data_IF_624386624842
#
_entry.id   IF_624386624842
#
_cell.length_a   1.000
_cell.length_b   1.000
_cell.length_c   1.000
_cell.angle_alpha   90.00
_cell.angle_beta   90.00
_cell.angle_gamma   90.00
#
_symmetry.space_group_name_H-M   'P 1'
#
loop_
_entity.id
_entity.type
_entity.pdbx_description
1 polymer ?
#
# COMPACT_ATOMS: atom_id res chain seq x y z
N UNK A 1 58.75 16.19 -5.82
CA UNK A 1 58.66 17.67 -5.58
C UNK A 1 58.62 18.12 -7.27
N UNK A 2 56.94 18.18 -7.69
CA UNK A 2 57.09 18.60 -8.93
C UNK A 2 56.07 19.78 -9.11
N UNK A 3 56.48 21.02 -9.89
CA UNK A 3 56.16 22.28 -9.77
C UNK A 3 55.08 23.26 -10.43
N UNK A 4 54.20 23.28 -9.51
CA UNK A 4 52.95 23.88 -10.07
C UNK A 4 53.00 25.28 -10.35
N UNK A 5 53.34 25.20 -11.84
CA UNK A 5 53.68 27.02 -12.51
C UNK A 5 52.62 26.68 -13.53
N UNK A 6 51.37 27.60 -13.59
CA UNK A 6 50.73 28.83 -14.42
C UNK A 6 49.29 29.09 -13.85
N UNK A 7 49.38 30.27 -13.63
CA UNK A 7 47.99 31.08 -13.60
C UNK A 7 47.97 32.35 -12.79
N UNK A 8 49.11 33.23 -12.92
CA UNK A 8 48.81 34.51 -12.42
C UNK A 8 48.78 35.62 -13.80
N UNK A 9 47.97 36.24 -14.25
CA UNK A 9 47.69 38.11 -15.22
C UNK A 9 45.85 37.71 -14.83
N UNK A 10 45.59 38.99 -13.77
CA UNK A 10 45.99 40.35 -13.66
C UNK A 10 44.63 41.20 -14.66
N UNK A 11 43.75 41.81 -13.91
CA UNK A 11 43.22 42.90 -14.30
C UNK A 11 41.72 42.78 -14.30
N UNK A 12 40.83 43.08 -13.07
CA UNK A 12 40.51 45.07 -12.69
C UNK A 12 40.64 45.89 -13.49
N UNK A 13 38.59 46.36 -14.18
CA UNK A 13 38.16 47.35 -13.14
C UNK A 13 36.56 47.03 -13.54
N UNK A 14 35.60 46.89 -12.62
CA UNK A 14 34.62 47.78 -12.46
C UNK A 14 33.85 47.84 -13.22
N UNK A 15 32.44 47.76 -12.04
CA UNK A 15 31.15 48.19 -12.79
C UNK A 15 30.39 49.06 -13.49
N UNK A 16 29.88 49.51 -14.35
CA UNK A 16 29.09 50.33 -14.99
C UNK A 16 27.40 50.96 -14.86
N UNK A 17 27.05 51.62 -13.58
CA UNK A 17 25.58 52.11 -13.57
C UNK A 17 24.73 53.10 -14.40
N UNK A 18 24.16 52.52 -15.47
CA UNK A 18 22.96 53.35 -15.60
C UNK A 18 22.38 52.76 -16.69
N UNK A 19 20.71 52.39 -16.44
CA UNK A 19 20.36 52.84 -17.10
C UNK A 19 18.94 52.11 -16.43
N UNK A 20 18.02 53.10 -15.82
CA UNK A 20 16.85 53.45 -15.06
C UNK A 20 16.11 53.91 -15.94
N UNK A 21 14.45 53.11 -16.39
CA UNK A 21 13.53 54.01 -16.80
C UNK A 21 12.36 53.03 -16.80
N UNK A 22 11.74 52.61 -16.17
CA UNK A 22 9.84 53.07 -16.61
C UNK A 22 9.12 51.51 -17.29
N UNK A 23 8.42 50.84 -16.92
CA UNK A 23 7.08 51.55 -15.98
C UNK A 23 6.23 50.24 -15.55
N UNK A 24 5.42 50.61 -14.63
CA UNK A 24 4.16 49.55 -14.26
C UNK A 24 4.15 48.30 -13.41
N UNK A 25 3.83 48.73 -12.36
CA UNK A 25 3.16 47.50 -11.61
C UNK A 25 1.91 47.92 -11.72
N UNK A 26 0.60 47.03 -11.63
CA UNK A 26 0.21 46.58 -10.52
C UNK A 26 -0.37 45.52 -10.21
N UNK A 27 0.07 45.85 -8.57
CA UNK A 27 -0.61 44.32 -8.17
C UNK A 27 -2.11 43.52 -8.43
N UNK A 28 -2.70 42.52 -8.12
CA UNK A 28 -3.05 41.74 -8.23
C UNK A 28 -3.79 40.31 -8.27
N UNK A 29 -4.37 39.64 -7.58
CA UNK A 29 -4.91 38.19 -7.91
C UNK A 29 -4.82 36.84 -8.80
N UNK A 30 -4.25 36.46 -7.34
CA UNK A 30 -4.15 34.58 -7.19
C UNK A 30 -5.52 34.28 -8.44
N UNK A 31 -4.86 33.15 -9.11
CA UNK A 31 -6.15 31.96 -9.55
C UNK A 31 -5.40 30.93 -9.93
N UNK A 32 -4.98 30.18 -8.53
CA UNK A 32 -4.93 28.75 -9.05
C UNK A 32 -5.72 28.12 -9.44
N UNK A 33 -5.17 27.56 -10.89
CA UNK A 33 -6.46 27.39 -11.88
C UNK A 33 -6.69 25.77 -11.28
N UNK A 34 -8.10 25.56 -10.33
CA UNK A 34 -8.50 24.00 -10.20
C UNK A 34 -7.83 23.29 -9.69
N UNK A 35 -8.33 23.48 -8.03
CA UNK A 35 -8.18 22.10 -7.40
C UNK A 35 -10.07 21.80 -7.83
N UNK A 36 -10.01 20.90 -8.87
CA UNK A 36 -10.77 20.28 -9.08
C UNK A 36 -11.41 19.34 -7.91
N UNK A 37 -12.40 18.93 -7.02
CA UNK A 37 -13.01 18.06 -6.48
C UNK A 37 -12.84 16.72 -7.09
N UNK A 38 -11.91 16.32 -6.26
CA UNK A 38 -11.84 14.46 -6.28
C UNK A 38 -12.95 14.24 -7.18
N UNK A 39 -12.93 13.64 -8.81
CA UNK A 39 -14.39 13.12 -8.78
C UNK A 39 -14.92 11.90 -7.86
N UNK A 40 -15.93 11.92 -7.04
CA UNK A 40 -16.67 11.04 -6.49
C UNK A 40 -16.63 9.95 -6.92
N UNK A 41 -16.42 9.50 -8.32
CA UNK A 41 -16.86 8.64 -8.93
C UNK A 41 -15.92 7.65 -9.76
N UNK A 42 -14.46 7.99 -9.71
CA UNK A 42 -13.28 7.83 -9.83
C UNK A 42 -13.10 6.75 -8.94
N UNK A 43 -13.80 5.69 -8.38
CA UNK A 43 -13.82 4.79 -7.31
C UNK A 43 -13.48 3.60 -7.68
N UNK A 44 -13.28 3.25 -9.21
CA UNK A 44 -13.55 2.18 -9.54
C UNK A 44 -11.65 1.31 -9.07
N UNK A 45 -10.63 1.92 -9.36
CA UNK A 45 -9.11 1.45 -9.68
C UNK A 45 -8.85 1.67 -7.82
N UNK A 46 -9.32 2.49 -7.10
CA UNK A 46 -8.88 2.45 -5.99
C UNK A 46 -9.14 1.48 -5.16
N UNK A 47 -10.81 1.58 -5.56
CA UNK A 47 -11.31 0.20 -4.32
C UNK A 47 -11.14 -0.80 -4.71
N UNK A 48 -10.48 -1.44 -6.08
CA UNK A 48 -10.36 -3.20 -6.21
C UNK A 48 -8.83 -3.16 -5.99
N UNK A 49 -7.87 -2.44 -5.65
CA UNK A 49 -6.52 -1.86 -5.56
C UNK A 49 -6.75 -2.26 -3.66
N UNK A 50 -7.94 -1.48 -2.84
CA UNK A 50 -7.77 -1.17 -1.43
C UNK A 50 -8.50 -2.77 -0.97
N UNK A 51 -9.39 -3.38 -2.12
CA UNK A 51 -9.74 -5.10 -1.75
C UNK A 51 -8.41 -5.90 -1.76
N UNK A 52 -7.89 -6.05 -2.83
CA UNK A 52 -6.79 -6.69 -2.53
C UNK A 52 -5.77 -6.98 -1.71
N UNK A 53 -5.28 -5.30 -1.03
CA UNK A 53 -4.79 -5.33 -0.10
C UNK A 53 -5.30 -5.57 0.99
N UNK A 54 -6.22 -5.65 1.27
CA UNK A 54 -7.56 -5.88 2.38
C UNK A 54 -7.49 -8.17 2.62
N UNK A 55 -7.54 -8.48 1.43
CA UNK A 55 -7.67 -9.59 0.72
C UNK A 55 -6.55 -10.46 1.18
N UNK A 56 -5.14 -9.72 0.75
CA UNK A 56 -3.58 -10.02 0.86
C UNK A 56 -3.59 -10.38 2.52
N UNK A 57 -3.94 -9.65 3.46
CA UNK A 57 -3.65 -9.28 4.72
C UNK A 57 -4.78 -10.44 5.47
N UNK A 58 -5.54 -10.53 5.13
CA UNK A 58 -7.12 -11.74 5.29
C UNK A 58 -5.71 -13.44 5.09
N UNK A 59 -5.62 -13.65 3.74
CA UNK A 59 -5.28 -14.50 3.38
C UNK A 59 -3.60 -14.95 4.34
N UNK A 60 -2.89 -14.14 4.20
CA UNK A 60 -1.62 -14.32 5.48
C UNK A 60 -1.88 -14.74 6.62
N UNK A 61 -2.90 -14.15 7.42
CA UNK A 61 -3.21 -14.12 8.64
C UNK A 61 -4.35 -15.54 9.05
N UNK A 62 -4.97 -15.66 7.82
CA UNK A 62 -5.69 -17.16 7.82
C UNK A 62 -4.52 -18.60 7.43
N UNK A 63 -3.59 -18.13 6.41
CA UNK A 63 -2.67 -18.98 6.49
C UNK A 63 -1.67 -19.42 7.27
N UNK A 64 -1.49 -18.34 7.90
CA UNK A 64 -0.89 -18.77 9.00
C UNK A 64 -1.03 -19.54 10.31
N UNK A 65 -2.45 -19.55 10.56
CA UNK A 65 -3.40 -20.36 11.48
C UNK A 65 -4.06 -21.44 10.81
N UNK A 66 -3.61 -21.87 9.64
CA UNK A 66 -4.01 -23.24 8.62
C UNK A 66 -5.37 -23.10 8.86
N UNK A 67 -5.77 -22.07 8.41
CA UNK A 67 -7.58 -21.71 8.10
C UNK A 67 -7.45 -21.89 7.05
N UNK A 68 -8.25 -23.03 5.97
CA UNK A 68 -8.85 -22.50 4.86
C UNK A 68 -9.81 -22.27 4.63
N UNK A 69 -9.87 -22.04 2.84
CA UNK A 69 -10.78 -20.60 2.43
C UNK A 69 -12.40 -21.16 2.87
N UNK A 70 -12.36 -22.35 2.53
CA UNK A 70 -13.60 -23.10 2.64
C UNK A 70 -14.47 -22.67 4.26
N UNK A 71 -13.43 -23.03 5.16
CA UNK A 71 -13.93 -22.84 6.26
C UNK A 71 -14.10 -21.57 6.84
N UNK A 72 -13.47 -20.46 6.01
CA UNK A 72 -13.87 -19.39 6.67
C UNK A 72 -15.07 -18.42 5.49
N UNK A 73 -15.64 -19.31 4.65
CA UNK A 73 -16.38 -18.70 3.88
C UNK A 73 -17.44 -19.58 4.01
N UNK A 74 -17.60 -20.89 5.27
CA UNK A 74 -18.84 -21.48 5.75
C UNK A 74 -19.23 -20.46 6.97
N UNK A 75 -18.15 -19.19 7.57
CA UNK A 75 -18.21 -18.74 9.06
C UNK A 75 -19.25 -17.84 8.82
N UNK A 76 -20.34 -17.21 9.71
CA UNK A 76 -21.08 -16.11 9.64
C UNK A 76 -20.31 -15.03 9.66
N UNK A 77 -21.14 -14.14 8.80
CA UNK A 77 -21.14 -12.91 8.39
C UNK A 77 -20.16 -11.70 9.97
N UNK A 78 -20.93 -12.07 11.11
CA UNK A 78 -19.99 -11.72 12.31
C UNK A 78 -19.09 -12.15 12.74
N UNK A 79 -18.57 -13.23 12.23
CA UNK A 79 -17.06 -13.82 12.81
C UNK A 79 -15.98 -13.43 11.76
N UNK A 80 -16.44 -13.55 10.16
CA UNK A 80 -15.25 -12.79 9.67
C UNK A 80 -15.26 -11.75 9.59
N UNK A 81 -16.34 -10.76 10.34
CA UNK A 81 -15.58 -9.24 10.80
C UNK A 81 -15.07 -9.34 12.27
N UNK A 82 -14.92 -10.56 13.01
CA UNK A 82 -14.17 -10.32 14.52
C UNK A 82 -12.73 -11.22 13.56
N UNK A 83 -12.40 -12.19 12.85
CA UNK A 83 -11.58 -12.72 12.27
C UNK A 83 -10.53 -11.24 11.70
N UNK A 84 -11.19 -10.99 10.76
CA UNK A 84 -10.85 -9.11 9.90
C UNK A 84 -10.24 -8.09 10.79
N UNK A 85 -10.89 -7.96 12.24
CA UNK A 85 -10.33 -7.49 13.19
C UNK A 85 -8.79 -7.36 13.27
N UNK A 86 -8.85 -8.45 14.04
CA UNK A 86 -7.40 -9.52 14.49
C UNK A 86 -6.35 -9.72 13.20
N UNK A 87 -7.13 -9.49 12.08
CA UNK A 87 -5.84 -9.39 11.67
C UNK A 87 -5.56 -7.68 10.75
N UNK A 88 -6.33 -7.06 11.46
CA UNK A 88 -5.75 -5.59 11.43
C UNK A 88 -6.66 -4.74 10.28
N UNK A 89 -7.97 -5.76 9.59
CA UNK A 89 -8.30 -5.55 8.29
C UNK A 89 -9.44 -4.65 8.84
N UNK A 90 -10.00 -3.54 7.96
CA UNK A 90 -11.45 -2.44 8.25
C UNK A 90 -12.63 -4.28 7.61
N UNK A 91 -13.13 -4.33 8.21
CA UNK A 91 -14.00 -6.05 8.04
C UNK A 91 -14.48 -5.39 6.43
N UNK A 92 -14.68 -6.74 5.78
CA UNK A 92 -14.89 -6.17 4.61
C UNK A 92 -16.60 -6.39 4.76
N UNK A 93 -17.69 -5.66 3.88
CA UNK A 93 -19.16 -5.48 3.98
C UNK A 93 -19.19 -6.79 2.99
N UNK A 94 -18.45 -7.48 1.99
CA UNK A 94 -18.95 -8.09 1.37
C UNK A 94 -17.95 -9.66 1.33
N UNK A 95 -18.66 -10.80 0.52
CA UNK A 95 -17.92 -11.96 0.65
C UNK A 95 -16.93 -11.68 -0.63
N UNK A 96 -16.34 -11.10 -1.43
CA UNK A 96 -15.87 -10.80 -2.50
C UNK A 96 -14.24 -10.46 -2.07
N UNK A 97 -13.93 -9.89 -1.02
CA UNK A 97 -13.02 -9.70 -0.68
C UNK A 97 -12.57 -11.07 0.02
N UNK A 98 -13.01 -12.20 1.04
CA UNK A 98 -12.65 -13.11 1.09
C UNK A 98 -12.42 -13.96 0.27
N UNK A 99 -13.45 -14.04 -0.99
CA UNK A 99 -12.73 -14.96 -1.95
C UNK A 99 -11.45 -14.71 -2.63
N UNK A 100 -11.40 -13.50 -2.52
CA UNK A 100 -10.10 -13.32 -3.02
C UNK A 100 -9.07 -13.81 -2.05
N UNK A 101 -9.01 -14.01 -0.98
CA UNK A 101 -7.90 -14.41 -0.53
C UNK A 101 -8.38 -15.98 0.05
N UNK A 102 -9.12 -16.57 0.11
CA UNK A 102 -9.04 -18.02 -0.55
C UNK A 102 -8.26 -18.42 -2.04
N UNK A 103 -8.09 -17.35 -2.92
CA UNK A 103 -8.00 -18.11 -4.08
C UNK A 103 -6.20 -17.47 -3.92
N UNK A 104 -6.19 -16.67 -3.04
CA UNK A 104 -4.40 -16.45 -2.53
C UNK A 104 -3.97 -17.49 -1.69
N UNK A 105 -4.65 -17.77 -0.85
CA UNK A 105 -4.44 -19.21 -0.33
C UNK A 105 -3.88 -20.23 -0.73
N UNK A 106 -5.08 -20.59 -1.92
CA UNK A 106 -4.93 -21.86 -2.52
C UNK A 106 -3.35 -21.58 -3.19
N UNK A 107 -3.02 -20.41 -4.22
CA UNK A 107 -1.82 -20.10 -4.75
C UNK A 107 -0.62 -19.99 -3.69
N UNK A 108 -0.39 -20.16 -2.40
CA UNK A 108 -0.05 -20.44 -1.16
C UNK A 108 0.58 -21.88 -1.14
N UNK A 109 -0.82 -23.03 -1.27
CA UNK A 109 -0.44 -24.26 -1.55
C UNK A 109 0.26 -24.97 -2.34
N UNK A 110 -0.07 -24.38 -3.42
CA UNK A 110 1.09 -24.47 -5.26
C UNK A 110 2.36 -24.48 -4.62
N UNK A 111 2.66 -23.26 -4.31
CA UNK A 111 4.23 -22.85 -3.49
C UNK A 111 4.79 -24.02 -2.78
N UNK A 112 4.10 -24.09 -1.64
CA UNK A 112 4.57 -25.25 -0.47
C UNK A 112 3.96 -26.33 -0.56
N UNK A 113 3.44 -26.93 -1.86
CA UNK A 113 3.93 -28.18 -2.88
C UNK A 113 5.24 -28.00 -3.75
N UNK A 114 5.02 -26.91 -4.20
CA UNK A 114 6.62 -26.90 -4.92
C UNK A 114 7.96 -26.70 -4.36
N UNK A 115 7.67 -25.90 -2.82
CA UNK A 115 9.05 -25.82 -2.22
C UNK A 115 8.61 -25.65 -0.63
N UNK A 116 8.61 -26.79 0.29
CA UNK A 116 8.29 -27.00 1.44
C UNK A 116 8.93 -25.86 2.01
N UNK A 117 10.32 -25.78 1.83
CA UNK A 117 11.42 -24.90 2.56
C UNK A 117 11.34 -23.15 2.30
N UNK A 118 10.50 -22.81 1.56
CA UNK A 118 10.34 -21.31 1.29
C UNK A 118 10.25 -20.53 2.21
N UNK A 119 10.65 -20.14 2.85
CA UNK A 119 10.00 -18.99 4.19
C UNK A 119 8.85 -18.13 3.97
N UNK A 120 8.83 -18.07 2.62
CA UNK A 120 7.27 -17.44 2.56
C UNK A 120 6.01 -18.12 2.80
N UNK A 121 5.99 -19.44 2.77
CA UNK A 121 4.78 -20.31 2.50
C UNK A 121 4.44 -21.29 3.96
N UNK A 122 6.02 -20.70 4.80
CA UNK A 122 5.67 -21.15 6.19
C UNK A 122 4.25 -20.96 7.07
N UNK A 123 3.91 -21.28 7.63
CA UNK A 123 2.67 -21.35 8.51
C UNK A 123 3.18 -21.11 10.05
N UNK A 124 2.41 -20.30 10.75
CA UNK A 124 3.05 -19.36 12.02
C UNK A 124 2.05 -19.50 13.27
N UNK A 125 1.80 -19.34 14.35
CA UNK A 125 0.63 -19.34 15.07
C UNK A 125 -0.44 -20.75 14.58
N UNK A 126 0.52 -21.89 14.17
CA UNK A 126 -0.69 -22.66 14.77
C UNK A 126 -1.54 -23.62 15.74
N UNK A 127 -0.70 -23.12 17.03
CA UNK A 127 -1.44 -23.54 17.98
C UNK A 127 -2.99 -22.72 18.54
N UNK A 128 -3.37 -21.37 17.25
CA UNK A 128 -4.44 -20.47 17.51
C UNK A 128 -5.40 -21.48 16.52
N UNK A 129 -4.87 -21.79 15.25
CA UNK A 129 -6.03 -22.83 14.99
C UNK A 129 -7.54 -23.62 15.77
N UNK A 130 -7.26 -23.96 16.83
CA UNK A 130 -8.15 -24.25 17.47
C UNK A 130 -9.12 -23.47 18.01
N UNK A 131 -8.59 -22.65 18.22
CA UNK A 131 -9.44 -20.52 18.91
C UNK A 131 -10.56 -20.84 17.82
N UNK A 132 -9.74 -20.59 16.54
CA UNK A 132 -10.39 -20.23 15.63
C UNK A 132 -11.17 -20.54 14.63
N UNK A 133 -10.85 -22.25 14.17
CA UNK A 133 -11.40 -23.22 13.48
C UNK A 133 -12.36 -24.01 13.87
N UNK A 134 -12.47 -24.00 15.30
CA UNK A 134 -13.52 -25.12 15.97
C UNK A 134 -14.70 -24.17 15.92
N UNK A 135 -15.54 -24.59 15.10
CA UNK A 135 -17.18 -23.88 15.22
C UNK A 135 -17.85 -22.76 15.45
N UNK A 136 -18.05 -22.63 14.55
CA UNK A 136 -18.62 -20.83 14.41
C UNK A 136 -19.93 -20.47 14.68
N UNK A 137 -20.14 -21.24 15.95
CA UNK A 137 -21.55 -20.78 16.51
C UNK A 137 -21.46 -19.49 17.08
N UNK A 138 -21.01 -18.56 17.03
CA UNK A 138 -21.29 -17.33 17.90
C UNK A 138 -21.48 -16.13 17.03
#
# INVERSE_FOLDING_TARGET
>A
MGDRDRWLTARSEEPSPEQIAHDGRPSSSGAQPDSSPADPFRQGTVATSNRRAKAKLLARWLWDRDIDGATVLGFTDKYRRVIAREAGVNPPSTLETWEIADDLMAKMEIKLKADPRLPAVKRHHLDERSQWATDPHW
#
